data_IF_579671983240
#
_entry.id   IF_579671983240
#
_cell.length_a   1.000
_cell.length_b   1.000
_cell.length_c   1.000
_cell.angle_alpha   90.00
_cell.angle_beta   90.00
_cell.angle_gamma   90.00
#
_symmetry.space_group_name_H-M   'P 1'
#
loop_
_entity.id
_entity.type
_entity.pdbx_description
1 polymer ?
#
# COMPACT_ATOMS: atom_id res chain seq x y z
N UNK A 1 -9.89 17.67 -18.85
CA UNK A 1 -9.67 16.66 -19.49
C UNK A 1 -9.39 14.86 -18.30
N UNK A 2 -10.15 14.19 -18.07
CA UNK A 2 -9.65 13.01 -17.11
C UNK A 2 -9.14 12.28 -17.41
N UNK A 3 -7.58 12.15 -17.32
CA UNK A 3 -6.78 11.08 -17.75
C UNK A 3 -7.36 9.71 -17.52
N UNK A 4 -8.33 9.40 -18.43
CA UNK A 4 -8.40 7.61 -18.15
C UNK A 4 -7.38 6.49 -18.20
N UNK A 5 -6.66 6.34 -17.30
CA UNK A 5 -5.45 5.37 -16.98
C UNK A 5 -6.29 4.28 -17.34
N UNK A 6 -5.87 3.24 -18.65
CA UNK A 6 -6.13 1.82 -18.93
C UNK A 6 -5.88 0.72 -17.99
N UNK A 7 -5.42 1.51 -16.63
CA UNK A 7 -5.09 0.58 -15.43
C UNK A 7 -6.19 -0.15 -14.98
N UNK A 8 -6.10 -1.34 -14.57
CA UNK A 8 -7.25 -2.61 -14.39
C UNK A 8 -6.07 -2.72 -13.05
N UNK A 9 -6.92 -2.31 -11.75
CA UNK A 9 -6.32 -2.91 -10.58
C UNK A 9 -6.36 -5.14 -10.55
N UNK A 10 -5.05 -5.30 -9.98
CA UNK A 10 -5.33 -6.79 -9.74
C UNK A 10 -6.00 -7.62 -8.92
N UNK A 11 -7.02 -8.53 -8.77
CA UNK A 11 -7.85 -8.68 -7.73
C UNK A 11 -6.98 -10.18 -7.31
N UNK A 12 -6.90 -10.24 -5.76
CA UNK A 12 -6.31 -11.26 -4.78
C UNK A 12 -7.19 -12.49 -5.32
N UNK A 13 -6.36 -13.44 -5.09
CA UNK A 13 -6.89 -14.85 -5.18
C UNK A 13 -7.57 -15.12 -3.62
N UNK A 14 -8.11 -16.29 -4.06
CA UNK A 14 -9.10 -17.14 -3.41
C UNK A 14 -8.12 -16.81 -1.22
N UNK A 15 -7.02 -16.64 -1.54
CA UNK A 15 -6.00 -16.53 -0.27
C UNK A 15 -6.10 -15.49 0.25
N UNK A 16 -5.85 -14.34 -0.90
CA UNK A 16 -5.85 -12.87 -0.60
C UNK A 16 -4.39 -12.77 -0.87
N UNK A 17 -3.92 -13.29 -2.00
CA UNK A 17 -2.76 -12.95 -2.28
C UNK A 17 -2.56 -12.32 -3.75
N UNK A 18 -1.97 -11.17 -3.71
CA UNK A 18 -1.62 -10.27 -4.95
C UNK A 18 -1.13 -10.47 -5.99
N UNK A 19 -1.04 -11.35 -6.84
CA UNK A 19 0.42 -11.78 -7.95
C UNK A 19 0.58 -10.65 -8.53
N UNK A 20 1.75 -9.92 -8.46
CA UNK A 20 2.92 -8.62 -8.89
C UNK A 20 3.43 -9.95 -9.56
N UNK A 21 3.92 -8.75 -10.96
CA UNK A 21 5.43 -9.61 -11.85
C UNK A 21 6.82 -8.61 -11.32
N UNK A 22 7.26 -9.26 -11.51
CA UNK A 22 8.79 -8.58 -11.59
C UNK A 22 8.97 -7.39 -12.32
N UNK A 23 8.07 -7.53 -12.63
CA UNK A 23 8.19 -5.70 -12.92
C UNK A 23 7.91 -4.81 -12.37
N UNK A 24 6.69 -5.21 -11.54
CA UNK A 24 6.17 -4.27 -10.72
C UNK A 24 6.61 -4.51 -9.58
N UNK A 25 7.09 -5.24 -9.11
CA UNK A 25 8.06 -5.28 -7.54
C UNK A 25 9.42 -4.61 -7.80
N UNK A 26 9.80 -4.23 -9.24
CA UNK A 26 10.80 -3.58 -9.65
C UNK A 26 10.70 -2.05 -9.99
N UNK A 27 9.04 -1.63 -9.72
CA UNK A 27 8.86 -0.29 -9.69
C UNK A 27 8.79 -0.05 -8.21
N UNK A 28 8.62 -0.89 -7.51
CA UNK A 28 7.72 -0.68 -6.32
C UNK A 28 9.50 -0.49 -5.29
N UNK A 29 10.64 -1.00 -6.02
CA UNK A 29 11.70 -1.17 -5.26
C UNK A 29 12.28 0.32 -5.82
N UNK A 30 12.12 0.83 -6.53
CA UNK A 30 12.87 1.71 -6.91
C UNK A 30 12.29 3.10 -6.50
N UNK A 31 10.80 2.71 -6.01
CA UNK A 31 10.10 3.96 -5.29
C UNK A 31 10.33 3.77 -4.35
N UNK A 32 10.21 2.91 -3.05
CA UNK A 32 11.00 3.05 -1.73
C UNK A 32 12.24 2.76 -1.47
N UNK A 33 13.31 2.79 -2.58
CA UNK A 33 14.56 3.09 -2.10
C UNK A 33 14.60 4.54 -2.14
N UNK A 34 14.09 5.21 -3.26
CA UNK A 34 13.97 6.59 -3.97
C UNK A 34 13.38 7.45 -2.29
N UNK A 35 12.97 7.05 -1.98
CA UNK A 35 11.71 7.68 -0.89
C UNK A 35 11.84 7.77 0.52
N UNK A 36 12.60 6.60 0.94
CA UNK A 36 13.64 6.24 1.86
C UNK A 36 14.37 7.19 1.96
N UNK A 37 14.89 7.36 1.15
CA UNK A 37 16.37 8.40 1.02
C UNK A 37 15.91 9.78 0.96
N UNK A 38 14.59 10.60 0.69
CA UNK A 38 14.28 11.48 0.71
C UNK A 38 13.58 11.94 1.49
N UNK A 39 12.86 11.56 2.54
CA UNK A 39 12.23 11.13 3.69
C UNK A 39 12.93 12.58 5.13
N UNK A 40 14.15 11.64 5.64
CA UNK A 40 14.79 12.41 6.43
C UNK A 40 15.11 13.79 7.11
N UNK A 41 14.79 14.67 8.03
CA UNK A 41 13.90 15.70 7.46
C UNK A 41 12.75 16.46 6.84
N UNK A 42 12.18 15.70 6.49
CA UNK A 42 11.14 16.30 5.50
C UNK A 42 9.56 15.39 6.40
N UNK A 43 9.79 14.62 6.11
CA UNK A 43 8.56 14.37 7.28
C UNK A 43 8.78 14.24 8.69
N UNK A 44 7.22 13.90 8.93
CA UNK A 44 7.06 14.35 10.90
C UNK A 44 8.05 12.67 11.56
N UNK A 45 7.62 12.93 12.69
CA UNK A 45 8.87 11.77 13.46
C UNK A 45 7.43 10.78 13.55
N UNK A 46 6.45 10.66 13.79
CA UNK A 46 5.38 9.57 13.68
C UNK A 46 5.50 9.24 12.57
N UNK A 47 5.56 9.74 11.60
CA UNK A 47 5.60 8.63 10.03
C UNK A 47 6.74 8.28 9.60
N UNK A 48 8.19 8.39 10.15
CA UNK A 48 9.09 7.44 9.77
C UNK A 48 9.11 6.84 10.89
N UNK A 49 8.82 7.08 12.55
CA UNK A 49 8.12 5.83 13.23
C UNK A 49 7.19 4.59 12.84
N UNK A 50 6.47 4.84 11.87
CA UNK A 50 5.49 4.17 11.56
C UNK A 50 5.85 3.41 10.58
N UNK A 51 6.68 4.18 9.73
CA UNK A 51 7.56 3.65 8.30
C UNK A 51 8.29 2.57 9.14
N UNK A 52 9.28 2.77 9.60
CA UNK A 52 9.92 1.74 10.24
C UNK A 52 9.13 0.15 11.27
N UNK A 53 8.24 0.79 11.76
CA UNK A 53 7.47 -0.34 12.54
C UNK A 53 6.74 -1.17 11.29
N UNK A 54 6.48 -0.66 9.73
CA UNK A 54 5.36 -1.45 8.65
C UNK A 54 6.67 -2.42 8.39
N UNK A 55 8.22 -2.07 8.70
CA UNK A 55 9.03 -2.39 8.06
C UNK A 55 9.24 -3.06 6.41
N UNK A 56 8.25 -2.26 5.55
CA UNK A 56 8.04 -2.50 4.15
C UNK A 56 9.36 -3.36 3.37
N UNK A 57 9.24 -4.61 2.73
CA UNK A 57 10.00 -4.90 1.76
C UNK A 57 10.00 -4.01 0.53
N UNK A 58 11.76 -4.28 0.25
CA UNK A 58 11.91 -3.10 -0.61
C UNK A 58 12.45 -4.12 -2.01
N UNK A 59 12.03 -5.06 -2.04
CA UNK A 59 12.60 -5.85 -3.45
C UNK A 59 10.57 -6.52 -3.98
N UNK A 60 9.75 -6.63 -3.27
CA UNK A 60 8.67 -6.60 -4.01
C UNK A 60 7.11 -5.65 -3.09
N UNK A 61 6.15 -5.48 -3.67
CA UNK A 61 5.08 -5.18 -3.13
C UNK A 61 4.66 -5.94 -2.14
N UNK A 62 4.10 -5.28 -0.85
CA UNK A 62 3.81 -5.81 0.36
C UNK A 62 2.72 -6.60 0.06
N UNK A 63 2.06 -7.90 0.58
CA UNK A 63 0.70 -7.93 0.16
C UNK A 63 -0.23 -7.30 1.43
N UNK A 64 -1.74 -6.60 1.15
CA UNK A 64 -2.69 -6.41 1.89
C UNK A 64 -2.22 -6.77 3.96
N UNK A 65 -2.65 -8.20 4.12
CA UNK A 65 -2.59 -9.07 5.02
C UNK A 65 -1.34 -8.62 5.78
N UNK A 66 -0.01 -8.39 5.40
CA UNK A 66 1.27 -7.86 5.98
C UNK A 66 1.14 -7.01 6.77
N UNK A 67 0.75 -5.86 5.78
CA UNK A 67 0.49 -4.67 6.50
C UNK A 67 -0.65 -4.66 7.57
N UNK A 68 -1.68 -5.23 7.01
CA UNK A 68 -2.95 -5.07 8.36
C UNK A 68 -2.63 -6.15 9.19
N UNK A 69 -1.85 -6.85 9.47
CA UNK A 69 -1.33 -7.39 10.85
C UNK A 69 -0.79 -6.29 11.52
N UNK A 70 0.23 -5.41 11.28
CA UNK A 70 0.90 -4.36 11.77
C UNK A 70 -0.45 -3.43 12.19
N UNK A 71 -1.10 -3.21 11.47
CA UNK A 71 -2.08 -2.14 11.52
C UNK A 71 -2.83 -2.62 12.52
N UNK A 72 -3.64 -3.73 12.60
CA UNK A 72 -4.60 -4.37 13.40
C UNK A 72 -4.02 -4.21 15.05
N UNK A 73 -2.88 -4.47 14.71
CA UNK A 73 -1.87 -4.85 16.38
C UNK A 73 -1.58 -3.61 17.12
N UNK A 74 -1.76 -2.68 16.09
CA UNK A 74 -1.33 -1.52 16.62
C UNK A 74 -2.56 -0.46 16.81
N UNK A 75 -3.75 -0.12 16.01
CA UNK A 75 -4.34 0.51 15.97
C UNK A 75 -6.15 0.25 15.54
N UNK A 76 -6.16 -0.90 15.11
CA UNK A 76 -7.19 -1.98 15.14
C UNK A 76 -7.59 -1.33 13.46
N UNK A 77 -7.09 -0.27 12.62
CA UNK A 77 -7.26 -0.75 11.25
C UNK A 77 -6.57 -1.54 10.76
N UNK A 78 -6.75 -1.61 9.09
CA UNK A 78 -6.52 -2.72 8.22
C UNK A 78 -6.39 -2.32 6.93
N UNK A 79 -5.59 -2.82 5.99
CA UNK A 79 -6.20 -2.38 4.35
C UNK A 79 -6.92 -3.55 4.30
N UNK A 80 -7.65 -2.90 2.97
CA UNK A 80 -9.21 -3.39 2.14
C UNK A 80 -8.50 -3.45 0.71
N UNK A 81 -8.35 -4.24 -0.53
CA UNK A 81 -7.89 -4.41 -1.42
C UNK A 81 -8.90 -3.97 -1.94
N UNK A 82 -9.31 -2.53 -3.31
CA UNK A 82 -10.55 -2.30 -4.06
C UNK A 82 -10.18 -1.96 -5.37
N UNK A 83 -11.15 -2.14 -6.41
CA UNK A 83 -10.97 -1.33 -7.64
C UNK A 83 -10.18 -0.33 -7.73
N UNK A 84 -9.75 0.31 -8.76
CA UNK A 84 -8.76 1.10 -9.08
C UNK A 84 -9.51 2.42 -8.19
N UNK A 85 -10.49 2.60 -8.70
CA UNK A 85 -11.52 3.48 -8.83
C UNK A 85 -12.81 2.78 -7.69
N UNK A 86 -13.01 3.27 -6.46
CA UNK A 86 -14.64 3.17 -5.52
C UNK A 86 -15.67 4.50 -5.50
N UNK A 87 -16.77 4.05 -5.71
CA UNK A 87 -17.26 5.66 -5.52
C UNK A 87 -17.13 6.07 -3.88
N UNK A 88 -17.67 7.09 -3.38
CA UNK A 88 -18.03 8.44 -2.34
C UNK A 88 -18.47 7.32 -1.10
N UNK A 89 -19.73 6.79 -0.94
CA UNK A 89 -20.45 6.22 -0.22
C UNK A 89 -19.48 4.66 0.32
N UNK A 90 -18.97 3.69 -0.47
CA UNK A 90 -18.34 2.91 -0.71
C UNK A 90 -16.72 3.40 0.35
N UNK A 91 -16.15 4.18 0.03
CA UNK A 91 -15.32 4.97 0.77
C UNK A 91 -15.15 5.03 2.20
N UNK A 92 -16.11 5.71 2.36
CA UNK A 92 -17.00 6.28 3.36
C UNK A 92 -16.99 5.08 4.49
N UNK A 93 -17.76 3.58 3.88
CA UNK A 93 -18.46 2.88 4.26
C UNK A 93 -16.79 2.00 4.77
N UNK A 94 -15.83 1.86 4.38
CA UNK A 94 -14.71 1.14 4.92
C UNK A 94 -13.77 2.09 5.69
N UNK A 95 -13.86 3.50 6.16
CA UNK A 95 -13.43 4.22 7.19
C UNK A 95 -14.07 4.74 8.74
N UNK A 96 -15.29 4.04 8.35
CA UNK A 96 -16.64 4.22 9.30
C UNK A 96 -16.19 2.78 10.81
#
# INVERSE_FOLDING_TARGET
MSKSTKYTAKIPDADGIIHYTDDENAIWNTLITRQKAALPGEASQAYMDALELLDFPEDRVPQCEEVSKVLREKTGWEVAPVPALINFPRFFGLLA
#
